data_IF_550168929555
#
_entry.id   IF_550168929555
#
_cell.length_a   1.000
_cell.length_b   1.000
_cell.length_c   1.000
_cell.angle_alpha   90.00
_cell.angle_beta   90.00
_cell.angle_gamma   90.00
#
_symmetry.space_group_name_H-M   'P 1'
#
loop_
_entity.id
_entity.type
_entity.pdbx_description
1 polymer ?
#
# COMPACT_ATOMS: atom_id res chain seq x y z
N UNK A 1 33.76 -23.73 -19.82
CA UNK A 1 33.11 -22.22 -19.59
C UNK A 1 33.90 -21.32 -20.31
N UNK A 2 33.67 -20.65 -21.54
CA UNK A 2 34.30 -20.05 -22.45
C UNK A 2 34.96 -18.59 -20.91
N UNK A 3 35.82 -18.65 -22.18
CA UNK A 3 37.00 -16.96 -20.95
C UNK A 3 36.30 -15.72 -22.09
N UNK A 4 35.55 -14.71 -21.22
CA UNK A 4 35.82 -13.55 -21.84
C UNK A 4 37.63 -12.65 -21.28
N UNK A 5 38.20 -11.99 -22.02
CA UNK A 5 39.09 -10.73 -21.71
C UNK A 5 38.31 -9.96 -21.85
N UNK A 6 38.80 -9.51 -20.77
CA UNK A 6 38.44 -7.74 -20.29
C UNK A 6 38.91 -7.00 -21.28
N UNK A 7 38.03 -6.05 -21.84
CA UNK A 7 38.58 -4.77 -22.93
C UNK A 7 39.47 -3.37 -21.87
N UNK A 8 40.43 -2.94 -21.97
CA UNK A 8 40.55 -1.26 -21.61
C UNK A 8 40.07 -0.07 -21.81
N UNK A 9 39.29 0.13 -21.02
CA UNK A 9 39.42 1.62 -21.24
C UNK A 9 40.71 2.20 -21.19
N UNK A 10 40.79 3.91 -21.25
CA UNK A 10 40.34 4.91 -21.30
C UNK A 10 40.64 6.06 -22.62
N UNK A 11 40.24 7.17 -22.40
CA UNK A 11 41.27 8.17 -22.53
C UNK A 11 40.18 9.09 -22.24
N UNK A 12 40.39 10.68 -21.22
CA UNK A 12 39.87 12.01 -21.55
C UNK A 12 40.00 12.59 -22.66
N UNK A 13 39.09 13.54 -22.91
CA UNK A 13 39.46 14.59 -23.87
C UNK A 13 38.82 15.71 -23.11
N UNK A 14 39.83 16.51 -22.60
CA UNK A 14 39.50 18.23 -22.24
C UNK A 14 39.01 18.79 -23.73
N UNK A 15 38.16 19.02 -23.18
CA UNK A 15 37.30 19.95 -24.78
C UNK A 15 36.36 21.25 -23.63
N UNK A 16 36.77 22.73 -22.79
CA UNK A 16 36.39 23.39 -22.48
C UNK A 16 35.84 24.16 -23.96
N UNK A 17 34.67 24.45 -23.51
CA UNK A 17 34.05 25.84 -24.48
C UNK A 17 32.83 26.58 -24.11
N UNK A 18 33.28 27.63 -23.55
CA UNK A 18 32.47 28.98 -22.91
C UNK A 18 30.92 28.63 -23.29
N UNK A 19 30.48 28.85 -22.18
CA UNK A 19 29.25 29.56 -22.12
C UNK A 19 28.57 30.73 -23.02
N UNK A 20 27.75 30.46 -23.50
CA UNK A 20 26.38 31.67 -24.26
C UNK A 20 26.07 31.57 -23.23
N UNK A 21 25.95 33.20 -22.30
CA UNK A 21 25.16 33.86 -21.29
C UNK A 21 23.75 34.52 -22.25
N UNK A 22 22.42 33.49 -22.61
CA UNK A 22 21.90 33.36 -23.36
C UNK A 22 20.52 34.22 -21.94
N UNK A 23 20.24 35.55 -22.02
CA UNK A 23 19.05 35.78 -22.03
C UNK A 23 18.30 35.13 -20.87
N UNK A 24 18.38 35.88 -19.51
CA UNK A 24 16.93 35.56 -18.44
C UNK A 24 15.77 36.23 -19.03
N UNK A 25 14.93 36.03 -19.96
CA UNK A 25 13.45 36.52 -19.92
C UNK A 25 13.05 36.03 -18.80
N UNK A 26 12.78 37.05 -17.84
CA UNK A 26 11.59 37.48 -16.83
C UNK A 26 10.65 36.89 -17.71
N UNK A 27 10.06 35.42 -17.53
CA UNK A 27 8.53 35.29 -17.88
C UNK A 27 8.07 35.17 -16.86
N UNK A 28 6.92 35.81 -16.61
CA UNK A 28 5.43 35.52 -15.72
C UNK A 28 5.94 35.52 -14.51
N UNK A 29 5.70 36.07 -13.15
CA UNK A 29 4.63 35.52 -12.17
C UNK A 29 3.58 35.59 -12.76
N UNK A 30 3.10 34.67 -13.13
CA UNK A 30 2.05 33.98 -13.29
C UNK A 30 1.48 34.03 -10.94
N UNK A 31 0.72 33.80 -10.88
CA UNK A 31 0.32 34.04 -9.38
C UNK A 31 -0.91 32.47 -9.25
N UNK A 32 0.31 31.50 -9.86
CA UNK A 32 -0.22 29.78 -9.87
C UNK A 32 0.83 29.50 -8.27
N UNK A 33 -0.84 29.37 -7.42
CA UNK A 33 -0.11 28.92 -5.80
C UNK A 33 0.50 27.63 -6.66
N UNK A 34 1.80 27.35 -6.02
CA UNK A 34 2.57 26.63 -6.06
C UNK A 34 2.22 25.43 -5.08
N UNK A 35 2.01 24.28 -5.80
CA UNK A 35 1.32 23.12 -5.20
C UNK A 35 2.41 22.97 -4.01
N UNK A 36 2.37 23.07 -2.82
CA UNK A 36 3.32 22.54 -1.88
C UNK A 36 4.11 21.12 -2.30
N UNK A 37 5.52 21.25 -2.43
CA UNK A 37 6.51 20.47 -2.86
C UNK A 37 6.52 18.84 -2.03
N UNK A 38 5.68 18.95 -0.58
CA UNK A 38 4.87 17.71 -0.04
C UNK A 38 3.84 16.91 -0.21
N UNK A 39 3.16 18.10 -1.02
CA UNK A 39 1.75 17.65 -1.71
C UNK A 39 2.07 17.04 -3.20
N UNK A 40 2.70 17.43 -3.74
CA UNK A 40 3.19 16.93 -5.20
C UNK A 40 3.78 15.49 -5.00
N UNK A 41 5.38 15.51 -3.84
CA UNK A 41 5.56 14.31 -3.19
C UNK A 41 4.28 13.19 -3.34
N UNK A 42 3.63 13.76 -2.22
CA UNK A 42 2.54 12.90 -1.87
C UNK A 42 1.36 11.95 -3.02
N UNK A 43 1.52 12.88 -3.51
CA UNK A 43 0.22 12.86 -4.78
C UNK A 43 1.34 11.79 -6.03
N UNK A 44 2.41 12.08 -6.56
CA UNK A 44 3.32 11.16 -7.06
C UNK A 44 3.25 9.75 -6.55
N UNK A 45 3.45 9.67 -4.94
CA UNK A 45 3.37 8.41 -4.72
C UNK A 45 2.21 7.59 -4.90
N UNK A 46 0.60 7.89 -4.43
CA UNK A 46 -0.38 7.51 -5.11
C UNK A 46 -0.05 7.06 -6.47
N UNK A 47 0.18 7.76 -7.36
CA UNK A 47 0.15 6.98 -8.99
C UNK A 47 1.17 6.15 -9.05
N UNK A 48 2.16 6.51 -8.47
CA UNK A 48 3.91 6.04 -8.64
C UNK A 48 3.99 4.51 -8.89
N UNK A 49 4.22 4.03 -10.00
CA UNK A 49 3.74 2.03 -10.33
C UNK A 49 5.37 1.60 -9.86
N UNK A 50 6.08 2.46 -9.09
CA UNK A 50 7.68 2.16 -9.20
C UNK A 50 7.63 1.59 -7.93
N UNK A 51 8.60 0.09 -8.16
CA UNK A 51 9.17 -0.78 -7.11
C UNK A 51 10.11 -0.42 -6.65
N UNK A 52 10.40 -0.49 -5.52
CA UNK A 52 11.58 -0.33 -4.63
C UNK A 52 12.85 -1.18 -4.78
N UNK A 53 14.16 -1.36 -4.84
CA UNK A 53 15.11 -2.05 -4.86
C UNK A 53 14.62 -3.01 -4.21
N UNK A 54 14.29 -2.76 -2.93
CA UNK A 54 14.50 -3.87 -2.28
C UNK A 54 13.23 -5.21 -2.40
N UNK A 55 12.24 -4.20 -3.04
CA UNK A 55 11.18 -5.42 -3.36
C UNK A 55 11.04 -6.58 -4.17
N UNK A 56 10.80 -7.83 -3.83
CA UNK A 56 10.97 -8.61 -4.96
C UNK A 56 9.92 -10.14 -4.62
N UNK A 57 9.95 -10.26 -5.69
CA UNK A 57 8.96 -11.69 -5.94
C UNK A 57 9.35 -12.67 -4.69
N UNK A 58 8.07 -13.23 -3.80
CA UNK A 58 8.63 -14.15 -2.71
C UNK A 58 7.29 -14.64 -2.20
N UNK A 59 6.97 -16.28 -2.28
CA UNK A 59 6.07 -16.83 -2.21
C UNK A 59 5.45 -16.82 -0.64
N UNK A 60 6.34 -16.43 0.51
CA UNK A 60 5.90 -15.89 1.74
C UNK A 60 4.86 -14.45 1.93
N UNK A 61 5.40 -13.61 0.68
CA UNK A 61 4.86 -12.36 0.53
C UNK A 61 3.27 -12.51 0.24
N UNK A 62 3.49 -13.44 -1.37
CA UNK A 62 2.13 -13.82 -1.85
C UNK A 62 1.06 -14.71 -0.75
N UNK A 63 1.60 -15.42 -0.09
CA UNK A 63 0.63 -15.95 0.68
C UNK A 63 0.46 -15.51 2.02
N UNK A 64 0.52 -14.27 2.57
CA UNK A 64 0.51 -13.23 3.64
C UNK A 64 -0.91 -12.17 2.76
N UNK A 65 -0.23 -12.01 1.39
CA UNK A 65 -1.77 -11.34 0.72
C UNK A 65 -2.93 -12.07 1.01
N UNK A 66 -2.96 -13.23 0.54
CA UNK A 66 -4.17 -14.45 0.36
C UNK A 66 -4.81 -14.42 1.82
N UNK A 67 -4.03 -14.37 2.70
CA UNK A 67 -3.96 -14.61 4.43
C UNK A 67 -4.75 -13.09 4.66
N UNK A 68 -4.39 -12.01 4.21
CA UNK A 68 -5.21 -10.60 4.42
C UNK A 68 -6.56 -10.55 4.23
N UNK A 69 -7.08 -11.48 3.20
CA UNK A 69 -8.57 -10.88 2.68
C UNK A 69 -9.11 -12.37 2.94
N UNK A 70 -8.72 -13.36 3.13
CA UNK A 70 -9.01 -14.71 3.17
C UNK A 70 -9.30 -15.11 3.93
N UNK A 71 -9.08 -15.06 5.16
CA UNK A 71 -9.02 -15.16 6.72
C UNK A 71 -10.65 -14.21 7.02
N UNK A 72 -10.29 -12.68 6.70
CA UNK A 72 -11.42 -11.65 7.11
C UNK A 72 -12.91 -12.27 6.25
N UNK A 73 -12.69 -12.68 4.94
CA UNK A 73 -13.73 -13.13 4.51
C UNK A 73 -14.36 -14.68 4.92
N UNK A 74 -14.07 -15.22 5.67
CA UNK A 74 -14.90 -16.44 5.97
C UNK A 74 -15.29 -16.15 7.23
N UNK A 75 -15.02 -15.40 7.99
CA UNK A 75 -15.81 -14.69 9.07
C UNK A 75 -16.78 -13.66 8.72
N UNK A 76 -16.88 -12.86 7.69
CA UNK A 76 -17.55 -12.40 6.71
C UNK A 76 -18.97 -13.01 6.21
N UNK A 77 -18.63 -14.50 5.22
CA UNK A 77 -19.45 -15.01 4.62
C UNK A 77 -19.75 -16.34 5.91
N UNK A 78 -19.37 -16.81 7.21
CA UNK A 78 -20.19 -17.20 8.19
C UNK A 78 -21.48 -16.47 8.81
N UNK A 79 -21.15 -15.06 8.79
CA UNK A 79 -22.23 -13.87 9.29
C UNK A 79 -23.16 -13.65 8.06
N UNK A 80 -23.28 -14.29 7.28
CA UNK A 80 -24.10 -13.57 5.59
C UNK A 80 -23.69 -12.35 4.90
N UNK A 81 -22.69 -11.79 5.50
CA UNK A 81 -21.99 -10.75 4.77
C UNK A 81 -21.64 -10.77 3.75
N UNK A 82 -21.96 -11.21 2.53
CA UNK A 82 -21.66 -11.56 1.05
C UNK A 82 -20.77 -10.41 0.44
N UNK A 83 -21.53 -9.35 0.83
CA UNK A 83 -21.06 -8.10 0.27
C UNK A 83 -19.33 -7.95 0.78
N UNK A 84 -19.30 -7.78 2.12
CA UNK A 84 -17.85 -7.75 2.86
C UNK A 84 -16.48 -9.07 2.44
N UNK A 85 -17.63 -10.10 2.26
CA UNK A 85 -16.61 -10.93 1.85
C UNK A 85 -16.15 -11.08 0.68
N UNK A 86 -17.25 -10.86 -0.49
CA UNK A 86 -16.35 -10.32 -1.71
C UNK A 86 -15.26 -9.34 -1.70
N UNK A 87 -15.81 -8.44 -1.08
CA UNK A 87 -14.75 -7.00 -1.35
C UNK A 87 -13.29 -7.93 -0.64
N UNK A 88 -13.53 -8.56 0.67
CA UNK A 88 -11.97 -8.83 1.22
C UNK A 88 -11.31 -9.85 0.24
N UNK A 89 -12.11 -10.93 -0.79
CA UNK A 89 -11.61 -11.33 -1.58
C UNK A 89 -11.03 -10.81 -2.13
N UNK A 90 -11.35 -9.41 -3.03
CA UNK A 90 -11.22 -8.95 -4.20
C UNK A 90 -9.74 -7.63 -3.67
N UNK A 91 -9.90 -7.30 -2.24
CA UNK A 91 -8.62 -7.12 -1.32
C UNK A 91 -7.36 -7.97 -1.67
N UNK A 92 -7.25 -9.22 -1.50
CA UNK A 92 -6.54 -10.02 -1.14
C UNK A 92 -6.05 -10.26 -2.59
N UNK A 93 -6.78 -10.40 -3.92
CA UNK A 93 -6.52 -10.51 -5.54
C UNK A 93 -5.31 -9.48 -5.64
N UNK A 94 -5.85 -7.98 -5.43
CA UNK A 94 -5.47 -6.80 -5.46
C UNK A 94 -3.89 -6.66 -4.79
N UNK A 95 -3.92 -7.45 -3.72
CA UNK A 95 -2.69 -6.99 -3.01
C UNK A 95 -1.88 -8.37 -3.50
N UNK A 96 -2.16 -9.61 -3.66
CA UNK A 96 -1.44 -10.83 -4.30
C UNK A 96 -0.73 -9.92 -6.07
N UNK A 97 -1.63 -9.38 -6.78
CA UNK A 97 -1.14 -9.22 -8.02
C UNK A 97 0.18 -7.73 -7.87
N UNK A 98 -0.62 -7.28 -7.04
CA UNK A 98 0.59 -6.21 -6.45
C UNK A 98 2.03 -6.28 -5.79
N UNK A 99 1.71 -7.13 -5.41
CA UNK A 99 3.13 -7.56 -3.91
C UNK A 99 4.14 -8.71 -4.18
N UNK A 100 3.17 -9.75 -5.30
CA UNK A 100 3.70 -10.96 -5.73
C UNK A 100 3.72 -10.95 -6.96
N UNK A 101 2.51 -11.33 -7.96
CA UNK A 101 2.66 -11.39 -9.41
C UNK A 101 3.12 -10.51 -10.59
N UNK A 102 2.64 -9.34 -10.30
CA UNK A 102 2.92 -8.23 -10.86
C UNK A 102 3.54 -6.78 -10.21
N UNK A 103 4.69 -7.50 -9.69
CA UNK A 103 5.70 -6.03 -8.74
C UNK A 103 6.54 -4.90 -9.66
N UNK A 104 6.05 -3.54 -8.72
CA UNK A 104 6.87 -2.52 -9.97
C UNK A 104 5.54 -2.11 -11.35
N UNK A 105 4.16 -2.82 -11.54
CA UNK A 105 3.42 -2.53 -11.92
C UNK A 105 2.33 -1.40 -11.62
N UNK A 106 1.12 -1.22 -12.85
CA UNK A 106 0.07 -0.21 -12.24
C UNK A 106 -0.50 -1.27 -11.15
N UNK A 107 -0.48 -2.76 -11.18
CA UNK A 107 -1.11 -3.57 -9.93
C UNK A 107 -1.21 -2.84 -8.78
N UNK A 108 0.73 -2.09 -8.24
CA UNK A 108 0.72 -1.61 -6.90
C UNK A 108 -0.41 -0.03 -6.70
N UNK A 109 -0.77 0.36 -8.01
CA UNK A 109 -1.46 1.86 -7.81
C UNK A 109 -3.02 1.17 -7.82
N UNK A 110 -3.29 0.45 -8.30
CA UNK A 110 -5.21 -0.76 -8.23
C UNK A 110 -4.89 -0.80 -6.60
N UNK A 111 -4.21 -1.91 -6.47
CA UNK A 111 -4.11 -1.63 -4.80
C UNK A 111 -3.95 -1.15 -3.78
N UNK A 112 -3.02 0.24 -4.04
CA UNK A 112 -3.54 1.33 -3.26
C UNK A 112 -4.71 2.13 -2.97
N UNK A 113 -5.26 2.00 -4.49
CA UNK A 113 -6.78 3.00 -4.66
C UNK A 113 -8.09 1.64 -3.89
N UNK A 114 -7.98 0.51 -4.17
CA UNK A 114 -8.86 -0.35 -3.74
C UNK A 114 -8.60 -0.84 -1.64
N UNK A 115 -7.14 -0.20 -1.46
CA UNK A 115 -7.55 -0.82 -0.30
C UNK A 115 -7.97 0.55 0.75
N UNK A 116 -7.58 1.47 -0.22
CA UNK A 116 -8.15 2.95 0.12
C UNK A 116 -9.56 3.25 0.24
N UNK A 117 -10.31 2.69 -0.60
CA UNK A 117 -11.95 2.59 -0.90
C UNK A 117 -12.03 1.88 0.04
N UNK A 118 -11.64 0.20 0.59
CA UNK A 118 -12.27 -0.82 1.13
C UNK A 118 -11.90 0.07 3.26
N UNK A 119 -10.71 0.88 2.79
CA UNK A 119 -10.24 0.98 4.49
C UNK A 119 -11.62 1.97 4.87
N UNK A 120 -12.19 2.45 3.47
CA UNK A 120 -13.06 3.72 4.03
C UNK A 120 -14.51 3.49 4.39
N UNK A 121 -15.18 1.94 2.99
CA UNK A 121 -15.93 1.20 3.46
C UNK A 121 -16.20 0.64 5.07
N UNK A 122 -14.96 0.00 5.29
CA UNK A 122 -14.97 -0.33 6.17
C UNK A 122 -15.32 0.18 7.90
N UNK A 123 -14.16 1.33 7.75
CA UNK A 123 -14.33 2.50 8.58
C UNK A 123 -15.41 2.97 9.30
N UNK A 124 -16.61 3.42 8.05
CA UNK A 124 -16.98 3.97 8.12
C UNK A 124 -19.01 3.15 9.09
N UNK A 125 -18.57 1.75 8.68
CA UNK A 125 -19.05 0.54 9.33
C UNK A 125 -18.73 0.21 10.69
N UNK A 126 -17.50 0.49 11.03
CA UNK A 126 -16.87 -0.24 11.91
C UNK A 126 -17.04 1.24 13.17
N UNK A 127 -17.28 2.45 12.82
CA UNK A 127 -17.26 3.98 13.17
C UNK A 127 -18.90 3.90 14.16
N UNK A 128 -19.96 2.94 13.59
CA UNK A 128 -21.18 2.85 14.17
C UNK A 128 -21.68 2.23 15.43
N UNK A 129 -20.31 1.43 15.65
CA UNK A 129 -20.20 0.19 16.20
C UNK A 129 -19.53 1.04 17.59
N UNK A 130 -18.25 1.08 17.33
CA UNK A 130 -16.83 0.69 18.10
C UNK A 130 -15.94 2.53 18.09
N UNK A 131 -16.60 3.59 18.07
CA UNK A 131 -15.95 4.83 17.00
C UNK A 131 -14.43 5.27 17.97
N UNK A 132 -14.03 4.98 18.81
CA UNK A 132 -13.16 5.15 19.59
C UNK A 132 -11.79 4.16 19.51
N UNK A 133 -12.04 2.90 19.42
CA UNK A 133 -11.22 2.12 18.89
C UNK A 133 -11.05 2.27 17.35
N UNK A 134 -11.73 3.23 16.47
CA UNK A 134 -11.75 2.70 15.47
C UNK A 134 -10.73 3.85 14.98
N UNK A 135 -10.53 5.41 16.14
CA UNK A 135 -9.43 6.24 16.21
C UNK A 135 -8.24 5.83 16.26
N UNK A 136 -8.26 5.48 17.13
CA UNK A 136 -7.10 4.52 18.10
C UNK A 136 -6.28 3.75 17.09
N UNK A 137 -6.84 2.35 15.90
CA UNK A 137 -6.43 2.04 15.09
C UNK A 137 -5.54 2.47 14.19
N UNK A 138 -6.27 3.87 13.86
CA UNK A 138 -5.26 4.75 12.57
C UNK A 138 -3.66 4.95 12.81
N UNK A 139 -3.60 4.77 14.06
CA UNK A 139 -1.93 4.43 15.30
C UNK A 139 -1.25 3.23 14.38
N UNK A 140 -2.27 2.48 14.68
CA UNK A 140 -1.87 0.76 14.88
C UNK A 140 -1.24 0.45 12.74
N UNK A 141 -2.48 1.30 11.99
CA UNK A 141 -2.04 0.92 10.60
C UNK A 141 -1.29 1.83 9.68
N UNK A 142 -1.15 2.87 10.45
CA UNK A 142 0.06 4.07 9.95
C UNK A 142 1.15 3.73 10.49
N UNK A 143 1.32 2.83 11.70
CA UNK A 143 2.58 2.55 12.48
C UNK A 143 3.15 1.38 11.65
N UNK A 144 2.70 -0.19 11.16
CA UNK A 144 2.87 -0.81 10.82
C UNK A 144 3.11 -0.72 9.33
N UNK A 145 2.24 -0.03 8.97
CA UNK A 145 2.69 0.51 7.20
C UNK A 145 4.51 1.95 7.16
N UNK A 146 4.19 2.33 8.28
CA UNK A 146 5.71 3.14 8.22
C UNK A 146 6.91 2.11 8.66
N UNK A 147 6.63 1.15 9.37
CA UNK A 147 7.38 0.20 9.52
C UNK A 147 7.85 -0.55 8.34
N UNK A 148 7.06 -1.24 7.81
CA UNK A 148 7.41 -1.80 6.76
C UNK A 148 7.87 -1.38 5.83
N UNK A 149 7.46 -0.16 5.45
CA UNK A 149 8.23 1.23 4.18
C UNK A 149 9.27 1.65 4.61
N UNK A 150 9.87 1.44 5.84
CA UNK A 150 11.38 1.20 6.19
C UNK A 150 12.23 0.72 6.42
N UNK A 151 12.34 -0.37 5.48
CA UNK A 151 12.47 -1.92 4.94
C UNK A 151 13.70 -1.05 3.43
N UNK A 152 14.84 -1.47 4.15
CA UNK A 152 16.10 -1.50 3.38
C UNK A 152 17.01 -2.84 2.89
N UNK A 153 16.70 -3.86 2.93
CA UNK A 153 17.18 -4.88 2.66
C UNK A 153 15.71 -6.07 2.26
N UNK A 154 16.42 -6.97 1.30
CA UNK A 154 14.72 -7.79 0.95
C UNK A 154 14.11 -8.99 2.23
N UNK A 155 15.14 -8.99 2.63
CA UNK A 155 14.75 -9.85 4.11
C UNK A 155 14.00 -9.67 5.09
N UNK A 156 14.38 -7.52 5.31
CA UNK A 156 13.70 -6.95 6.31
C UNK A 156 12.29 -6.74 5.51
N UNK A 157 12.04 -6.55 4.32
CA UNK A 157 10.96 -6.32 3.21
C UNK A 157 9.81 -6.88 3.71
N UNK A 158 10.72 -8.59 3.16
CA UNK A 158 9.82 -9.58 3.05
C UNK A 158 9.19 -9.76 4.81
N UNK A 159 10.03 -10.00 5.87
CA UNK A 159 9.46 -10.15 7.08
C UNK A 159 8.36 -8.89 7.43
N UNK A 160 8.96 -7.54 7.03
CA UNK A 160 7.60 -6.82 7.81
C UNK A 160 6.86 -6.25 7.16
N UNK A 161 6.85 -6.67 5.75
CA UNK A 161 5.31 -6.64 4.72
C UNK A 161 4.84 -7.42 5.31
N UNK A 162 4.94 -9.22 5.25
CA UNK A 162 4.18 -9.53 5.59
C UNK A 162 3.88 -9.57 7.30
N UNK A 163 4.53 -9.24 7.74
CA UNK A 163 3.66 -8.89 9.16
C UNK A 163 2.71 -7.56 9.10
N UNK A 164 2.77 -6.77 8.55
CA UNK A 164 1.66 -5.82 8.39
C UNK A 164 0.21 -6.72 7.80
N UNK A 165 0.78 -7.53 7.00
CA UNK A 165 -0.61 -8.38 6.55
C UNK A 165 -1.19 -8.98 7.30
N UNK A 166 -0.46 -9.60 8.06
CA UNK A 166 -1.11 -10.59 9.56
C UNK A 166 -1.56 -9.67 10.30
N UNK A 167 -0.94 -8.22 10.74
CA UNK A 167 -1.61 -8.07 11.75
C UNK A 167 -2.67 -6.52 11.16
N UNK A 168 -2.77 -6.46 10.12
CA UNK A 168 -4.12 -6.11 8.91
C UNK A 168 -5.09 -7.08 9.40
N UNK A 169 -4.78 -8.57 8.65
CA UNK A 169 -5.92 -9.97 8.90
C UNK A 169 -6.22 -9.78 10.10
N UNK A 170 -5.49 -10.06 11.52
CA UNK A 170 -6.23 -9.81 12.95
C UNK A 170 -7.07 -8.53 12.94
N UNK A 171 -6.86 -7.66 12.78
CA UNK A 171 -7.43 -6.01 13.32
C UNK A 171 -8.52 -6.10 12.55
N UNK A 172 -8.56 -6.48 11.02
CA UNK A 172 -9.97 -6.38 10.37
C UNK A 172 -10.70 -7.50 10.52
N UNK A 173 -10.25 -8.97 11.14
CA UNK A 173 -11.15 -9.90 11.54
C UNK A 173 -11.89 -9.44 13.15
N UNK A 174 -11.02 -8.88 14.07
CA UNK A 174 -11.63 -8.25 15.28
C UNK A 174 -12.65 -7.17 15.08
N UNK A 175 -12.66 -6.52 13.77
CA UNK A 175 -13.59 -5.23 13.84
C UNK A 175 -14.66 -5.75 13.15
N UNK A 176 -14.74 -7.06 12.18
CA UNK A 176 -15.95 -7.36 11.52
C UNK A 176 -16.71 -8.12 12.47
N UNK A 177 -15.91 -8.69 13.68
CA UNK A 177 -16.59 -9.56 14.90
C UNK A 177 -17.40 -8.18 15.55
N UNK A 178 -17.00 -7.60 16.20
CA UNK A 178 -17.37 -6.00 16.76
C UNK A 178 -18.50 -5.68 16.26
N UNK A 179 -18.77 -5.45 14.82
CA UNK A 179 -19.82 -5.32 13.92
C UNK A 179 -20.99 -6.18 14.07
N UNK A 180 -20.80 -8.00 13.75
CA UNK A 180 -21.53 -8.37 13.81
C UNK A 180 -22.34 -9.18 15.36
N UNK A 181 -21.27 -9.18 16.19
CA UNK A 181 -21.81 -9.06 17.58
C UNK A 181 -22.82 -8.10 17.72
N UNK A 182 -22.47 -6.70 18.00
CA UNK A 182 -23.30 -5.66 18.11
C UNK A 182 -24.35 -5.86 16.88
N UNK A 183 -24.11 -6.51 15.77
CA UNK A 183 -26.30 -6.54 15.14
C UNK A 183 -26.84 -7.93 15.50
N UNK A 184 -26.58 -8.58 15.79
CA UNK A 184 -26.71 -9.95 16.88
C UNK A 184 -27.63 -8.84 18.49
N UNK A 185 -26.62 -8.49 18.65
CA UNK A 185 -27.65 -7.68 20.06
C UNK A 185 -28.56 -7.00 19.82
N UNK A 186 -28.43 -6.10 18.96
CA UNK A 186 -29.84 -5.24 18.57
C UNK A 186 -30.73 -6.07 18.06
N UNK A 187 -30.79 -7.05 16.69
CA UNK A 187 -31.54 -8.51 16.78
C UNK A 187 -32.60 -8.66 17.57
N UNK A 188 -32.00 -8.83 19.09
CA UNK A 188 -32.87 -9.40 20.55
C UNK A 188 -33.36 -8.39 20.69
N UNK A 189 -33.28 -7.30 20.64
CA UNK A 189 -33.92 -6.43 21.81
C UNK A 189 -35.80 -6.21 21.05
N UNK A 190 -36.36 -6.42 21.78
CA UNK A 190 -38.17 -6.33 21.70
C UNK A 190 -37.79 -4.73 21.34
N UNK A 191 -38.83 -4.71 19.88
CA UNK A 191 -39.56 -3.05 19.98
C UNK A 191 -40.46 -2.69 20.62
#
# INVERSE_FOLDING_TARGET
>A
KPFCPSIPLPRAGDGGCLEPTALRMSKDRTAGGSTPAWVSKYLSNLVAANAKPHEHQHWFVGLSCVVLGIAPAILAFAHGDLLTGALLVLVSFCSFMADYAYLGTIWNVIDRWYALAFTIFLTRRVYEHVPRMTVMNLFLVVGFLAYSQSSRTKEQWRWRHSLWHFVMTVDISFFLDCIYSSDALKAQRPS
#
